data_IF_317533320730
#
_entry.id   IF_317533320730
#
_cell.length_a   1.000
_cell.length_b   1.000
_cell.length_c   1.000
_cell.angle_alpha   90.00
_cell.angle_beta   90.00
_cell.angle_gamma   90.00
#
_symmetry.space_group_name_H-M   'P 1'
#
loop_
_entity.id
_entity.type
_entity.pdbx_description
1 polymer ?
#
# COMPACT_ATOMS: atom_id res chain seq x y z
N UNK A 1 -6.36 1.65 -6.29
CA UNK A 1 -6.05 -0.10 -6.99
C UNK A 1 -4.77 0.53 -8.21
N UNK A 2 -3.72 -0.76 -7.61
CA UNK A 2 -3.23 -0.73 -8.49
C UNK A 2 -2.90 -1.56 -9.44
N UNK A 3 -3.42 -2.83 -9.71
CA UNK A 3 -4.13 -3.55 -10.96
C UNK A 3 -4.62 -2.42 -11.92
N UNK A 4 -4.76 -1.62 -11.72
CA UNK A 4 -5.44 -0.44 -13.25
C UNK A 4 -3.83 0.03 -13.35
N UNK A 5 -2.86 0.15 -12.63
CA UNK A 5 -1.80 0.64 -13.83
C UNK A 5 -0.74 -0.66 -14.08
N UNK A 6 -0.90 -1.82 -13.16
CA UNK A 6 -0.40 -3.18 -13.55
C UNK A 6 -0.88 -3.68 -14.84
N UNK A 7 -1.82 -3.33 -14.80
CA UNK A 7 -2.54 -4.35 -16.19
C UNK A 7 -2.14 -3.03 -17.54
N UNK A 8 -3.10 -1.69 -17.46
CA UNK A 8 -2.78 -0.99 -18.50
C UNK A 8 -1.44 -0.41 -18.92
N UNK A 9 -0.79 -0.23 -17.39
CA UNK A 9 0.61 0.57 -17.69
C UNK A 9 1.46 -0.67 -18.52
N UNK A 10 1.49 -1.77 -17.44
CA UNK A 10 2.21 -2.74 -18.24
C UNK A 10 1.98 -3.18 -19.75
N UNK A 11 1.00 -3.22 -20.33
CA UNK A 11 0.34 -3.66 -21.54
C UNK A 11 1.08 -2.39 -22.55
N UNK A 12 0.92 -1.45 -21.97
CA UNK A 12 1.42 -0.23 -22.76
C UNK A 12 2.70 0.30 -22.83
N UNK A 13 3.47 -0.57 -21.52
CA UNK A 13 4.70 -0.43 -21.71
C UNK A 13 5.18 -1.55 -22.96
N UNK A 14 4.27 -2.49 -22.66
CA UNK A 14 5.10 -4.10 -23.70
C UNK A 14 4.61 -3.09 -25.25
N UNK A 15 3.64 -2.56 -25.70
CA UNK A 15 3.65 -2.15 -27.11
C UNK A 15 4.19 -0.49 -27.09
N UNK A 16 5.36 -0.16 -26.02
CA UNK A 16 5.69 1.14 -26.46
C UNK A 16 7.54 0.32 -26.98
N UNK A 17 7.44 -0.57 -26.07
CA UNK A 17 8.60 -1.24 -26.49
C UNK A 17 8.99 -2.64 -27.91
N UNK A 18 7.29 -2.94 -28.01
CA UNK A 18 7.85 -3.71 -29.03
C UNK A 18 7.67 -2.43 -30.42
N UNK A 19 6.65 -0.96 -30.69
CA UNK A 19 6.37 -0.20 -31.27
C UNK A 19 6.86 0.71 -31.70
N UNK A 20 7.75 0.99 -31.10
CA UNK A 20 8.42 2.07 -30.22
C UNK A 20 7.58 3.64 -29.98
N UNK A 21 6.56 3.24 -29.77
CA UNK A 21 5.53 4.56 -29.74
C UNK A 21 4.37 4.25 -28.75
N UNK A 22 4.04 4.96 -27.98
CA UNK A 22 2.98 5.04 -27.07
C UNK A 22 1.77 4.88 -27.48
N UNK A 23 1.06 3.48 -27.35
CA UNK A 23 -0.50 3.40 -27.34
C UNK A 23 -1.49 4.66 -27.05
N UNK A 24 -2.47 4.89 -27.89
CA UNK A 24 -4.11 5.45 -26.83
C UNK A 24 -4.08 5.03 -26.36
N UNK A 25 -4.44 5.47 -24.95
CA UNK A 25 -5.07 4.65 -23.81
C UNK A 25 -6.70 5.26 -23.42
N UNK A 26 -7.55 5.02 -23.22
CA UNK A 26 -8.71 5.67 -22.92
C UNK A 26 -9.57 4.39 -21.72
N UNK A 27 -10.44 5.31 -20.91
CA UNK A 27 -10.93 4.38 -20.16
C UNK A 27 -12.33 4.74 -20.32
N UNK A 28 -13.40 3.66 -20.07
CA UNK A 28 -14.10 3.34 -20.27
C UNK A 28 -15.22 3.78 -19.54
N UNK A 29 -15.94 5.31 -18.70
CA UNK A 29 -16.87 5.06 -17.67
C UNK A 29 -18.24 4.95 -17.95
N UNK A 30 -18.51 3.67 -17.39
CA UNK A 30 -19.87 3.30 -17.29
C UNK A 30 -20.45 3.75 -16.16
N UNK A 31 -20.01 4.47 -15.12
CA UNK A 31 -20.36 4.96 -13.76
C UNK A 31 -21.56 5.18 -14.00
N UNK A 32 -21.98 6.18 -15.16
CA UNK A 32 -23.15 7.07 -15.59
C UNK A 32 -23.71 6.04 -16.84
N UNK A 33 -24.61 5.42 -16.29
CA UNK A 33 -25.63 4.49 -17.22
C UNK A 33 -25.82 5.65 -18.17
N UNK A 34 -26.63 6.73 -18.25
CA UNK A 34 -27.17 7.48 -19.24
C UNK A 34 -25.95 8.55 -20.05
N UNK A 35 -24.75 8.28 -19.32
CA UNK A 35 -24.15 9.48 -19.42
C UNK A 35 -22.58 8.51 -20.03
N UNK A 36 -22.83 7.49 -20.87
CA UNK A 36 -21.38 6.46 -20.79
C UNK A 36 -20.51 7.35 -21.64
N UNK A 37 -19.31 7.45 -21.32
CA UNK A 37 -18.23 7.86 -22.09
C UNK A 37 -17.14 7.26 -22.24
N UNK A 38 -16.23 7.41 -23.66
CA UNK A 38 -15.00 7.02 -23.70
C UNK A 38 -13.74 8.54 -23.12
N UNK A 39 -13.10 8.17 -22.15
CA UNK A 39 -12.67 9.01 -21.51
C UNK A 39 -11.17 8.97 -22.11
N UNK A 40 -10.02 10.01 -22.40
CA UNK A 40 -8.22 9.75 -22.66
C UNK A 40 -8.08 9.59 -21.05
N UNK A 41 -7.14 8.33 -20.85
CA UNK A 41 -6.40 7.97 -20.08
C UNK A 41 -6.17 9.40 -19.13
N UNK A 42 -4.74 10.39 -19.70
CA UNK A 42 -4.85 11.41 -18.83
C UNK A 42 -5.44 12.30 -18.29
N UNK A 43 -7.06 12.50 -19.61
CA UNK A 43 -7.82 12.95 -18.87
C UNK A 43 -8.98 12.32 -17.43
N UNK A 44 -9.04 11.39 -17.71
CA UNK A 44 -9.60 10.36 -17.07
C UNK A 44 -8.63 10.51 -15.12
N UNK A 45 -7.76 10.37 -15.57
CA UNK A 45 -6.49 10.14 -14.40
C UNK A 45 -6.64 11.87 -13.15
N UNK A 46 -6.35 12.56 -14.16
CA UNK A 46 -6.74 14.12 -13.74
C UNK A 46 -8.40 14.57 -13.20
N UNK A 47 -8.85 13.91 -13.57
CA UNK A 47 -10.29 14.25 -13.33
C UNK A 47 -10.70 13.57 -11.77
N UNK A 48 -9.75 11.73 -11.54
CA UNK A 48 -10.22 11.48 -10.66
C UNK A 48 -9.43 12.24 -9.68
N UNK A 49 -7.79 12.33 -9.46
CA UNK A 49 -7.40 13.06 -8.84
C UNK A 49 -7.77 14.58 -7.97
N UNK A 50 -8.56 15.32 -8.87
CA UNK A 50 -9.06 16.43 -8.51
C UNK A 50 -10.53 16.64 -8.13
N UNK A 51 -11.03 15.11 -8.44
CA UNK A 51 -12.35 14.53 -7.66
C UNK A 51 -12.13 14.26 -5.80
N UNK A 52 -10.94 13.63 -5.76
CA UNK A 52 -10.76 12.82 -4.80
C UNK A 52 -9.36 13.08 -3.96
N UNK A 53 -8.26 13.10 -4.71
CA UNK A 53 -7.33 12.73 -3.71
C UNK A 53 -6.40 14.10 -3.56
N UNK A 54 -7.23 15.07 -4.28
CA UNK A 54 -7.02 16.22 -4.49
C UNK A 54 -7.73 17.29 -3.49
N UNK A 55 -9.29 16.71 -3.00
CA UNK A 55 -10.05 17.67 -2.90
C UNK A 55 -10.31 17.72 -0.95
N UNK A 56 -10.17 18.83 -0.37
CA UNK A 56 -10.35 18.91 0.81
C UNK A 56 -11.31 18.28 1.08
N UNK A 57 -12.93 18.65 0.71
CA UNK A 57 -13.61 17.55 1.01
C UNK A 57 -13.61 16.38 1.25
N UNK A 58 -13.69 16.17 0.06
CA UNK A 58 -12.67 13.90 0.14
C UNK A 58 -12.13 14.09 0.79
N UNK A 59 -10.82 14.47 1.37
CA UNK A 59 -9.82 14.36 2.04
C UNK A 59 -10.66 14.70 3.35
N UNK A 60 -11.33 15.19 3.93
CA UNK A 60 -11.91 15.53 5.32
C UNK A 60 -12.58 14.23 5.81
N UNK A 61 -13.59 14.02 4.75
CA UNK A 61 -14.53 12.89 4.95
C UNK A 61 -13.69 11.85 5.04
N UNK A 62 -12.98 11.51 3.95
CA UNK A 62 -11.62 10.40 4.31
C UNK A 62 -11.69 10.31 5.64
N UNK A 63 -10.65 11.13 6.29
CA UNK A 63 -10.06 11.06 7.60
C UNK A 63 -11.16 10.19 8.61
N UNK A 64 -11.49 10.50 8.36
CA UNK A 64 -12.96 9.65 9.71
C UNK A 64 -12.41 7.94 9.28
N UNK A 65 -11.88 7.83 8.52
CA UNK A 65 -11.82 6.21 8.24
C UNK A 65 -10.34 5.84 9.26
N UNK A 66 -9.82 6.56 9.86
CA UNK A 66 -8.69 6.27 10.91
C UNK A 66 -7.48 5.31 10.01
N UNK A 67 -6.68 4.72 10.94
CA UNK A 67 -5.62 4.13 10.21
C UNK A 67 -5.85 3.35 8.58
N UNK A 68 -7.50 2.98 8.12
CA UNK A 68 -7.64 2.82 7.22
C UNK A 68 -7.34 3.78 6.36
N UNK A 69 -8.02 4.93 6.03
CA UNK A 69 -7.43 6.10 5.74
C UNK A 69 -6.10 6.65 5.56
N UNK A 70 -5.12 6.55 6.20
CA UNK A 70 -3.98 6.78 6.33
C UNK A 70 -2.89 5.78 5.60
N UNK A 71 -3.78 4.50 5.99
CA UNK A 71 -3.02 3.71 4.53
C UNK A 71 -3.49 3.69 3.27
N UNK A 72 -4.61 4.02 2.62
CA UNK A 72 -4.97 4.36 1.63
C UNK A 72 -3.82 5.72 0.71
N UNK A 73 -3.51 6.27 1.90
CA UNK A 73 -2.94 7.72 1.20
C UNK A 73 -1.31 7.29 0.97
N UNK A 74 -1.03 6.56 1.69
CA UNK A 74 0.30 5.51 1.12
C UNK A 74 0.06 5.02 -0.10
N UNK A 75 -1.11 4.06 0.06
CA UNK A 75 -1.18 3.42 -1.40
C UNK A 75 -1.24 4.19 -2.94
N UNK A 76 -2.03 5.33 -2.49
CA UNK A 76 -2.08 6.55 -3.65
C UNK A 76 -0.96 6.92 -3.76
N UNK A 77 -0.24 7.05 -3.10
CA UNK A 77 1.23 7.53 -3.81
C UNK A 77 1.99 6.95 -4.33
N UNK A 78 1.71 5.45 -4.04
CA UNK A 78 2.70 4.39 -4.19
C UNK A 78 2.14 4.07 -5.93
N UNK A 79 0.42 4.26 -6.09
CA UNK A 79 0.48 3.93 -7.53
C UNK A 79 0.67 5.04 -8.52
N UNK A 80 0.61 6.11 -8.02
CA UNK A 80 1.01 7.29 -8.26
C UNK A 80 2.42 7.37 -9.21
N UNK A 81 3.41 6.53 -8.44
CA UNK A 81 4.60 6.16 -8.78
C UNK A 81 4.41 5.18 -9.77
N UNK A 82 3.81 4.01 -10.29
CA UNK A 82 3.92 3.07 -10.54
C UNK A 82 3.05 3.68 -12.21
N UNK A 83 2.08 4.24 -11.64
CA UNK A 83 1.49 4.86 -13.37
C UNK A 83 2.75 5.82 -13.82
N UNK A 84 3.10 6.57 -12.97
CA UNK A 84 4.48 7.01 -13.93
C UNK A 84 5.59 6.14 -14.36
N UNK A 85 5.62 5.29 -13.75
CA UNK A 85 6.79 4.49 -13.78
C UNK A 85 6.17 3.51 -15.64
N UNK A 86 5.30 2.85 -15.66
CA UNK A 86 5.08 2.58 -16.36
C UNK A 86 4.24 3.58 -17.96
N UNK A 87 3.83 4.70 -17.67
CA UNK A 87 2.90 6.02 -18.51
C UNK A 87 3.74 7.44 -17.90
N UNK A 88 4.80 7.58 -18.12
CA UNK A 88 5.22 8.95 -17.67
C UNK A 88 4.84 10.23 -17.83
N UNK A 89 3.92 10.28 -18.99
CA UNK A 89 2.85 10.96 -19.49
C UNK A 89 1.88 11.91 -18.67
N UNK A 90 1.74 10.85 -17.51
CA UNK A 90 0.41 10.81 -16.74
C UNK A 90 0.83 11.29 -15.93
N UNK A 91 1.11 11.47 -15.18
CA UNK A 91 2.07 12.33 -13.89
C UNK A 91 3.20 13.18 -14.37
N UNK A 92 2.73 14.21 -14.20
CA UNK A 92 3.35 15.22 -14.04
C UNK A 92 4.09 15.78 -12.93
N UNK A 93 5.01 16.82 -13.09
CA UNK A 93 5.77 17.95 -11.65
C UNK A 93 4.54 18.14 -11.23
N UNK A 94 3.60 18.85 -11.43
CA UNK A 94 2.64 19.46 -11.32
C UNK A 94 1.11 18.31 -10.33
N UNK A 95 1.11 17.58 -10.73
CA UNK A 95 0.46 16.43 -9.88
C UNK A 95 1.16 16.05 -8.44
N UNK A 96 2.41 15.85 -9.10
CA UNK A 96 3.41 15.66 -7.78
C UNK A 96 3.88 16.71 -6.44
N UNK A 97 4.30 17.77 -7.41
CA UNK A 97 3.83 19.01 -6.46
C UNK A 97 2.64 19.25 -5.68
N UNK A 98 1.25 18.86 -6.10
CA UNK A 98 -0.35 18.58 -5.88
C UNK A 98 -0.01 17.69 -4.48
N UNK A 99 0.47 16.78 -4.76
CA UNK A 99 0.51 15.45 -3.32
C UNK A 99 1.35 16.23 -2.54
N UNK A 100 2.57 16.97 -2.77
CA UNK A 100 3.56 17.16 -1.44
C UNK A 100 2.54 18.12 -1.08
N UNK A 101 2.04 19.23 -1.21
CA UNK A 101 1.49 20.22 -0.51
C UNK A 101 0.67 20.24 -0.19
N UNK A 102 -0.20 19.53 -0.54
CA UNK A 102 -1.51 18.78 -0.24
C UNK A 102 -1.34 17.70 1.26
N UNK A 103 -0.63 16.80 1.04
CA UNK A 103 -0.77 15.23 1.96
C UNK A 103 0.91 15.70 3.15
N UNK A 104 1.62 16.34 2.85
CA UNK A 104 3.46 16.78 3.19
C UNK A 104 3.23 18.33 4.41
N UNK A 105 2.97 19.04 3.68
CA UNK A 105 2.75 20.71 3.60
C UNK A 105 1.33 21.03 4.41
N UNK A 106 0.24 19.69 4.40
CA UNK A 106 -0.91 20.20 4.66
C UNK A 106 -1.53 21.85 4.30
N UNK A 107 -1.06 22.07 2.64
CA UNK A 107 -1.98 23.52 2.41
C UNK A 107 -3.51 23.84 2.69
N UNK A 108 -4.42 22.67 3.17
CA UNK A 108 -5.32 22.76 3.60
C UNK A 108 -5.97 23.06 4.86
N UNK A 109 -4.28 23.01 5.87
CA UNK A 109 -5.08 22.81 7.47
C UNK A 109 -5.85 22.04 7.85
N UNK A 110 -5.70 20.86 7.15
CA UNK A 110 -6.72 19.71 7.61
C UNK A 110 -6.25 19.00 8.72
N UNK A 111 -5.03 19.13 9.37
CA UNK A 111 -4.16 17.86 10.33
C UNK A 111 -3.97 16.84 9.43
N UNK A 112 -3.75 16.75 7.82
CA UNK A 112 -3.38 15.84 7.54
C UNK A 112 -2.23 14.75 8.17
N UNK A 113 -1.45 15.51 8.02
CA UNK A 113 0.49 15.07 8.32
C UNK A 113 0.45 14.70 9.75
N UNK A 114 -0.87 15.00 10.69
CA UNK A 114 -0.77 14.34 12.05
C UNK A 114 -1.77 13.08 12.35
N UNK A 115 -2.66 13.62 11.55
CA UNK A 115 -3.78 12.25 11.32
C UNK A 115 -2.96 11.09 10.98
N UNK A 116 -2.10 11.19 9.58
CA UNK A 116 -1.36 10.26 9.26
C UNK A 116 -0.73 9.45 10.33
N UNK A 117 0.05 9.99 10.75
CA UNK A 117 1.68 10.60 11.75
C UNK A 117 0.81 9.29 13.35
N UNK A 118 -0.25 9.81 13.90
CA UNK A 118 -1.16 9.23 14.54
C UNK A 118 -1.58 7.86 14.47
N UNK A 119 -2.55 7.94 12.86
CA UNK A 119 -3.03 6.81 13.00
C UNK A 119 -2.27 5.71 12.58
N UNK A 120 -1.35 6.00 11.20
CA UNK A 120 -0.36 4.56 10.70
C UNK A 120 0.57 5.83 10.44
N UNK A 121 1.82 5.91 11.53
CA UNK A 121 3.42 6.59 11.08
C UNK A 121 3.91 5.60 9.92
N UNK A 122 3.85 4.51 9.75
CA UNK A 122 4.21 3.51 8.30
C UNK A 122 4.02 4.35 7.46
N UNK A 123 2.57 4.72 7.34
CA UNK A 123 1.98 5.26 5.90
C UNK A 123 2.60 6.62 5.51
N UNK A 124 2.36 7.52 6.92
CA UNK A 124 3.68 9.05 6.19
C UNK A 124 4.93 8.24 5.80
N UNK A 125 5.68 7.39 6.63
CA UNK A 125 7.02 7.06 6.10
C UNK A 125 7.02 6.21 4.59
N UNK A 126 5.45 5.72 4.08
CA UNK A 126 5.42 5.29 3.14
C UNK A 126 5.52 6.25 1.66
N UNK A 127 5.01 7.35 2.23
CA UNK A 127 4.96 8.65 1.42
C UNK A 127 6.19 9.31 1.20
N UNK A 128 6.70 9.82 2.17
CA UNK A 128 7.97 10.22 2.31
C UNK A 128 9.03 9.57 1.42
N UNK A 129 8.96 8.62 1.43
CA UNK A 129 9.91 7.25 1.10
C UNK A 129 9.92 7.46 -0.45
N UNK A 130 8.47 7.49 -1.03
CA UNK A 130 8.19 7.11 -2.74
C UNK A 130 8.08 8.63 -3.06
N UNK A 131 8.17 9.68 -2.52
CA UNK A 131 8.12 11.13 -3.33
C UNK A 131 9.59 11.28 -3.13
N UNK A 132 10.76 10.67 -2.45
CA UNK A 132 12.09 10.90 -2.12
C UNK A 132 12.41 9.92 -3.25
N UNK A 133 11.82 8.67 -3.67
CA UNK A 133 12.19 7.75 -4.54
C UNK A 133 11.73 8.07 -5.88
N UNK A 134 10.98 8.93 -6.37
CA UNK A 134 10.66 9.55 -7.61
C UNK A 134 11.45 10.62 -7.60
N UNK A 135 11.94 11.52 -7.17
CA UNK A 135 13.17 12.33 -6.75
C UNK A 135 14.09 11.50 -7.47
N UNK A 136 14.94 10.70 -6.80
CA UNK A 136 16.04 10.08 -6.87
C UNK A 136 16.13 9.36 -8.66
N UNK A 137 14.87 9.03 -8.98
CA UNK A 137 14.84 8.75 -10.72
C UNK A 137 14.65 9.40 -11.23
N UNK A 138 14.31 10.92 -11.17
CA UNK A 138 13.76 11.88 -12.39
C UNK A 138 12.65 11.82 -12.56
N UNK A 139 12.06 11.35 -11.91
CA UNK A 139 10.54 11.51 -11.90
C UNK A 139 9.53 12.65 -11.79
N UNK A 140 9.98 12.91 -10.32
CA UNK A 140 9.67 14.58 -9.99
C UNK A 140 10.90 15.11 -9.39
N UNK A 141 10.68 16.43 -10.05
CA UNK A 141 11.77 17.68 -10.03
C UNK A 141 11.23 18.28 -8.90
N UNK A 142 11.42 17.53 -7.52
CA UNK A 142 11.28 18.75 -6.88
C UNK A 142 12.26 19.82 -6.11
N UNK A 143 11.59 20.85 -5.55
CA UNK A 143 13.45 21.89 -5.73
C UNK A 143 13.69 20.99 -3.96
N UNK A 144 14.90 21.56 -4.02
CA UNK A 144 16.06 21.27 -2.79
C UNK A 144 15.35 21.84 -1.55
N UNK A 145 14.67 22.32 -1.20
CA UNK A 145 13.65 22.68 -0.14
C UNK A 145 12.61 21.09 0.26
N UNK A 146 11.98 21.25 -1.41
CA UNK A 146 11.08 19.91 -0.34
C UNK A 146 11.96 18.57 -0.26
N UNK A 147 13.20 18.54 -0.94
CA UNK A 147 13.84 16.95 -0.58
C UNK A 147 14.13 17.09 0.10
N UNK A 148 14.90 18.26 0.40
CA UNK A 148 15.43 18.15 2.35
C UNK A 148 14.52 18.19 3.50
N UNK A 149 12.94 18.64 3.52
CA UNK A 149 11.90 18.43 4.14
C UNK A 149 11.37 17.53 3.80
N UNK A 150 11.34 16.80 3.09
CA UNK A 150 10.70 15.15 3.35
C UNK A 150 11.89 14.65 3.65
N UNK A 151 13.06 14.74 3.34
CA UNK A 151 14.75 13.65 3.85
C UNK A 151 14.24 13.64 5.26
N UNK A 152 13.96 15.26 5.82
CA UNK A 152 14.07 15.00 7.73
C UNK A 152 13.23 14.66 8.20
N UNK A 153 11.77 14.88 7.63
CA UNK A 153 10.86 14.01 7.90
C UNK A 153 11.06 12.56 7.90
N UNK A 154 11.56 12.12 6.70
CA UNK A 154 11.24 10.46 6.71
C UNK A 154 12.45 9.83 7.63
N UNK A 155 13.54 11.02 7.91
CA UNK A 155 14.37 10.53 8.84
C UNK A 155 13.55 10.85 10.12
N UNK A 156 12.93 11.41 10.71
CA UNK A 156 12.03 11.11 12.09
C UNK A 156 11.04 10.26 12.31
N UNK A 157 11.16 9.88 11.56
CA UNK A 157 10.02 8.77 11.16
C UNK A 157 10.35 7.62 11.36
N UNK A 158 11.48 7.35 10.94
CA UNK A 158 12.61 6.30 11.29
C UNK A 158 13.00 5.98 12.10
N UNK A 159 13.35 7.26 12.72
CA UNK A 159 13.42 7.37 14.37
C UNK A 159 12.56 6.61 15.04
N UNK A 160 11.50 7.66 14.92
CA UNK A 160 10.36 7.15 15.88
C UNK A 160 9.34 5.45 15.84
N UNK A 161 9.36 4.89 14.31
CA UNK A 161 8.96 3.77 14.51
C UNK A 161 9.94 2.56 13.67
N UNK A 162 10.79 3.20 13.63
CA UNK A 162 11.38 2.08 12.73
C UNK A 162 11.18 2.31 11.40
N UNK A 163 12.58 1.88 10.76
CA UNK A 163 12.00 1.52 8.89
C UNK A 163 11.14 0.36 9.02
N UNK A 164 10.17 1.18 8.45
CA UNK A 164 8.99 0.03 7.58
C UNK A 164 10.02 -0.85 6.75
N UNK A 165 8.87 -1.82 6.06
CA UNK A 165 9.74 -3.30 5.41
C UNK A 165 9.48 -3.20 4.53
N UNK A 166 8.68 -2.36 3.52
CA UNK A 166 8.12 -1.76 2.16
C UNK A 166 9.70 -1.72 1.19
N UNK A 167 9.29 -2.13 -0.21
CA UNK A 167 10.26 -2.29 -1.29
C UNK A 167 11.01 0.02 -1.23
N UNK A 168 10.23 0.74 -0.80
CA UNK A 168 10.83 1.75 -0.51
C UNK A 168 10.88 2.28 0.33
N UNK A 169 11.56 1.11 1.56
CA UNK A 169 12.29 1.62 2.28
C UNK A 169 13.22 1.01 2.93
N UNK A 170 13.24 -0.06 4.06
CA UNK A 170 14.40 -0.86 4.56
C UNK A 170 15.33 -1.60 3.42
N UNK A 171 14.69 -1.82 2.36
CA UNK A 171 14.94 -3.36 1.36
C UNK A 171 15.95 -2.02 0.11
N UNK A 172 15.95 -0.88 0.25
CA UNK A 172 16.27 -0.64 -1.11
C UNK A 172 17.18 0.34 -0.64
N UNK A 173 18.48 0.25 -0.73
CA UNK A 173 19.93 0.70 -0.17
C UNK A 173 20.02 1.96 -1.41
N UNK A 174 19.58 1.84 -2.57
CA UNK A 174 20.08 3.03 -3.42
C UNK A 174 19.06 4.25 -3.31
N UNK A 175 17.90 4.54 -2.55
CA UNK A 175 16.96 5.30 -1.89
C UNK A 175 17.40 5.91 -0.63
N UNK A 176 18.10 4.85 0.41
CA UNK A 176 18.92 5.07 1.52
C UNK A 176 19.88 5.94 1.56
N UNK A 177 21.01 5.78 1.06
CA UNK A 177 21.97 6.33 0.34
C UNK A 177 21.81 7.66 -0.37
N UNK A 178 20.33 7.75 -0.97
CA UNK A 178 20.13 9.14 -1.62
C UNK A 178 19.71 9.90 -0.26
N UNK A 179 18.92 9.63 0.57
CA UNK A 179 17.87 10.39 1.63
C UNK A 179 19.55 10.67 2.14
N UNK A 180 20.47 10.01 2.77
CA UNK A 180 21.45 9.77 3.70
C UNK A 180 22.25 11.20 3.01
N UNK A 181 22.23 11.68 1.36
CA UNK A 181 22.99 12.48 1.08
C UNK A 181 22.10 13.61 1.11
N UNK A 182 21.14 13.84 1.24
CA UNK A 182 19.93 15.05 1.47
C UNK A 182 19.73 15.36 2.88
N UNK A 183 20.37 14.71 4.16
CA UNK A 183 20.29 14.49 5.21
C UNK A 183 21.56 15.36 5.60
N UNK A 184 21.26 16.78 6.88
CA UNK A 184 23.11 16.79 7.39
C UNK A 184 24.01 15.79 7.86
N UNK A 185 25.02 16.21 8.13
CA UNK A 185 25.96 15.25 8.08
C UNK A 185 25.76 14.42 9.86
N UNK A 186 25.06 15.31 10.60
CA UNK A 186 24.42 14.15 11.88
C UNK A 186 23.53 13.29 11.58
N UNK A 187 22.64 13.69 11.22
CA UNK A 187 21.18 13.27 11.24
C UNK A 187 21.31 12.09 9.48
N UNK A 188 22.75 12.58 9.08
CA UNK A 188 22.87 11.25 7.87
C UNK A 188 23.32 9.84 8.52
N UNK A 189 24.44 10.19 9.81
CA UNK A 189 24.81 9.10 10.02
C UNK A 189 23.83 8.41 11.31
N UNK A 190 22.82 8.99 12.05
CA UNK A 190 22.03 8.57 12.68
C UNK A 190 20.88 7.59 12.30
N UNK A 191 20.51 8.19 10.64
CA UNK A 191 19.58 7.36 9.74
C UNK A 191 20.41 6.12 9.29
N UNK A 192 21.79 6.17 9.22
CA UNK A 192 22.61 4.73 9.13
C UNK A 192 22.52 3.96 9.65
N UNK A 193 22.89 4.49 11.28
CA UNK A 193 23.00 3.77 12.31
C UNK A 193 21.41 3.14 12.74
N UNK A 194 20.34 3.67 12.38
CA UNK A 194 19.13 3.05 13.12
C UNK A 194 18.31 2.01 12.04
N UNK A 195 19.04 2.32 10.12
CA UNK A 195 18.64 1.38 9.63
C UNK A 195 19.60 0.13 9.35
N UNK A 196 20.94 0.34 10.21
CA UNK A 196 21.79 -0.90 10.11
C UNK A 196 20.97 -2.16 12.05
N UNK A 197 21.27 -1.55 12.45
CA UNK A 197 19.87 -1.94 14.07
C UNK A 197 19.01 -2.80 13.58
N UNK A 198 18.17 -2.69 12.61
CA UNK A 198 17.49 -3.19 12.05
C UNK A 198 17.73 -4.70 11.02
N UNK A 199 19.01 -3.94 10.24
CA UNK A 199 19.30 -5.55 9.42
C UNK A 199 19.73 -6.27 10.43
N UNK A 200 20.12 -6.18 11.45
CA UNK A 200 20.92 -7.15 12.79
C UNK A 200 20.48 -7.53 13.21
N UNK A 201 18.96 -7.18 13.54
CA UNK A 201 17.87 -7.98 13.59
C UNK A 201 18.04 -7.28 15.89
N UNK A 202 17.32 -6.19 16.37
CA UNK A 202 17.37 -5.53 17.27
C UNK A 202 16.45 -6.47 18.68
N UNK A 203 17.16 -7.43 19.27
CA UNK A 203 17.26 -8.25 20.40
C UNK A 203 16.85 -7.13 21.36
N UNK A 204 16.42 -6.28 21.64
CA UNK A 204 15.46 -5.07 22.65
C UNK A 204 13.86 -5.18 22.76
N UNK A 205 13.68 -5.35 24.36
CA UNK A 205 12.56 -5.39 24.50
C UNK A 205 11.36 -4.34 23.85
N UNK A 206 10.61 -4.65 22.99
CA UNK A 206 9.48 -3.47 22.74
C UNK A 206 8.60 -3.31 24.32
N UNK A 207 8.68 -2.16 24.77
CA UNK A 207 8.06 -1.82 25.87
C UNK A 207 6.82 -1.90 25.24
N UNK A 208 5.73 -3.12 25.51
CA UNK A 208 4.50 -3.65 24.90
C UNK A 208 3.33 -3.02 26.31
N UNK A 209 3.67 -1.68 26.05
CA UNK A 209 2.29 -0.66 26.98
C UNK A 209 0.88 -0.41 25.95
N UNK A 210 1.06 -0.15 25.02
CA UNK A 210 -0.40 0.18 23.99
C UNK A 210 -0.31 -0.32 22.76
N UNK A 211 0.46 -1.43 22.69
CA UNK A 211 0.66 -2.01 20.70
C UNK A 211 -0.09 -3.57 20.98
N UNK A 212 -0.85 -3.50 20.25
CA UNK A 212 -1.48 -5.08 19.85
C UNK A 212 -0.65 -5.92 19.29
N UNK A 213 0.23 -6.67 19.47
CA UNK A 213 0.90 -7.11 18.67
C UNK A 213 0.09 -8.41 18.49
N UNK A 214 0.32 -9.15 17.30
CA UNK A 214 -0.03 -10.34 16.78
C UNK A 214 0.94 -11.32 17.84
N UNK A 215 0.64 -12.05 18.51
CA UNK A 215 1.89 -12.83 18.93
C UNK A 215 2.35 -13.79 18.02
N UNK A 216 3.12 -14.51 17.62
CA UNK A 216 3.66 -15.60 16.82
C UNK A 216 3.65 -16.97 17.33
N UNK A 217 2.87 -17.62 16.92
CA UNK A 217 2.85 -18.60 17.62
C UNK A 217 3.80 -19.74 16.81
N UNK A 218 4.18 -20.01 18.15
CA UNK A 218 5.61 -20.91 17.78
C UNK A 218 5.09 -22.10 18.08
N UNK A 219 5.13 -22.43 17.33
CA UNK A 219 4.02 -24.27 16.80
C UNK A 219 5.35 -25.38 17.84
N UNK A 220 4.91 -25.26 19.04
CA UNK A 220 5.75 -26.64 20.28
C UNK A 220 5.13 -27.62 19.73
N UNK A 221 5.97 -28.58 18.76
CA UNK A 221 6.01 -29.56 18.40
C UNK A 221 4.61 -30.81 19.84
N UNK A 222 5.27 -30.27 20.48
CA UNK A 222 5.04 -31.03 22.01
C UNK A 222 3.45 -31.27 22.69
N UNK A 223 2.44 -29.97 22.60
CA UNK A 223 1.53 -29.85 23.04
C UNK A 223 0.17 -29.88 21.59
N UNK A 224 -0.05 -30.53 20.60
CA UNK A 224 -0.92 -31.07 19.98
C UNK A 224 -1.46 -32.73 20.75
N UNK A 225 -2.11 -32.26 22.03
CA UNK A 225 -2.45 -33.40 22.46
C UNK A 225 -3.43 -32.74 23.40
N UNK A 226 -3.98 -31.80 23.39
CA UNK A 226 -5.94 -31.71 23.82
C UNK A 226 -6.61 -32.46 23.21
N UNK A 227 -6.95 -33.68 23.85
CA UNK A 227 -8.08 -34.78 23.73
C UNK A 227 -9.60 -34.38 23.51
N UNK A 228 -10.10 -33.51 22.62
CA UNK A 228 -11.06 -33.36 22.30
C UNK A 228 -12.49 -34.80 22.55
N UNK A 229 -12.46 -34.88 24.15
CA UNK A 229 -13.96 -36.18 24.15
C UNK A 229 -14.96 -35.94 23.05
N UNK A 230 -14.69 -36.68 21.81
CA UNK A 230 -15.76 -36.94 20.95
C UNK A 230 -15.40 -38.27 19.93
N UNK A 231 -15.43 -39.41 19.99
CA UNK A 231 -14.98 -40.80 19.52
C UNK A 231 -15.35 -40.04 17.95
N UNK A 232 -14.43 -40.14 17.14
CA UNK A 232 -14.51 -39.73 15.77
C UNK A 232 -15.30 -41.08 14.79
N UNK A 233 -14.42 -42.08 15.20
CA UNK A 233 -15.45 -43.31 15.16
C UNK A 233 -17.00 -43.40 14.89
N UNK A 234 -17.51 -42.31 16.02
CA UNK A 234 -19.23 -42.44 16.05
C UNK A 234 -19.54 -41.36 14.98
N UNK A 235 -19.03 -39.98 14.75
CA UNK A 235 -19.57 -39.36 13.76
C UNK A 235 -19.19 -40.13 12.26
N UNK A 236 -17.78 -40.49 11.98
CA UNK A 236 -17.96 -41.75 10.94
C UNK A 236 -19.13 -42.44 10.43
N UNK A 237 -19.07 -43.51 11.79
CA UNK A 237 -20.18 -44.17 11.34
C UNK A 237 -22.04 -44.10 11.63
N UNK A 238 -22.03 -42.69 11.59
CA UNK A 238 -23.16 -41.83 12.08
C UNK A 238 -23.63 -41.31 9.89
N UNK A 239 -22.62 -40.73 9.56
CA UNK A 239 -22.38 -40.50 8.46
C UNK A 239 -22.17 -41.42 7.12
N UNK A 240 -21.91 -42.92 7.55
CA UNK A 240 -21.97 -43.36 6.70
C UNK A 240 -22.82 -44.21 6.72
N UNK A 241 -24.05 -44.53 7.96
CA UNK A 241 -25.25 -45.06 8.01
C UNK A 241 -26.51 -43.90 7.01
N UNK A 242 -26.06 -42.75 7.06
CA UNK A 242 -27.15 -42.15 6.37
C UNK A 242 -26.95 -41.71 5.00
N UNK A 243 -25.40 -42.03 4.33
CA UNK A 243 -24.80 -42.00 3.44
C UNK A 243 -25.90 -43.80 2.80
N UNK A 244 -25.76 -44.67 3.28
CA UNK A 244 -25.88 -45.92 2.89
C UNK A 244 -27.67 -46.04 3.00
N UNK A 245 -28.68 -45.60 4.28
CA UNK A 245 -29.68 -44.83 3.85
C UNK A 245 -30.34 -44.08 2.55
N UNK A 246 -30.02 -43.66 2.32
CA UNK A 246 -30.12 -42.54 1.19
C UNK A 246 -29.85 -43.23 -0.40
N UNK A 247 -28.70 -44.14 -0.69
CA UNK A 247 -28.41 -45.18 -1.38
C UNK A 247 -30.01 -45.86 -1.80
N UNK A 248 -30.15 -46.59 -0.65
CA UNK A 248 -31.25 -47.41 -0.35
C UNK A 248 -32.39 -46.75 -0.91
N UNK A 249 -32.91 -45.27 -0.45
CA UNK A 249 -34.19 -45.00 -0.59
C UNK A 249 -33.87 -44.39 -2.28
N UNK A 250 -32.92 -44.04 -2.68
CA UNK A 250 -33.01 -43.69 -4.28
C UNK A 250 -33.25 -45.15 -4.61
N UNK A 251 -32.13 -46.04 -5.15
CA UNK A 251 -32.89 -47.38 -5.11
C UNK A 251 -34.39 -48.22 -5.24
N UNK A 252 -34.90 -47.75 -3.71
CA UNK A 252 -36.23 -47.96 -4.09
C UNK A 252 -37.24 -46.93 -4.85
N UNK A 253 -36.77 -45.81 -4.45
CA UNK A 253 -37.43 -44.89 -5.74
C UNK A 253 -37.53 -45.66 -6.98
N UNK A 254 -36.11 -45.46 -7.85
CA UNK A 254 -36.54 -46.22 -8.92
C UNK A 254 -36.86 -47.54 -9.35
N UNK A 255 -37.30 -48.41 -8.37
CA UNK A 255 -37.73 -49.39 -8.78
C UNK A 255 -39.42 -49.63 -8.55
N UNK A 256 -40.04 -48.31 -8.20
CA UNK A 256 -41.07 -48.46 -8.34
C UNK A 256 -42.26 -46.93 -9.43
N UNK A 257 -40.82 -46.59 -10.12
CA UNK A 257 -40.96 -46.52 -11.64
C UNK A 257 -41.18 -47.27 -12.70
#
# INVERSE_FOLDING_TARGET
LDHVFEFMGGMNTAIKEVTGKDPDAYFADYRNRKNMRMQELKEAVGVEARATIFNPKYIKEKMKGKASSAGQIAEITTNMFGWEATRPELIDDEIWNELYETYVEDKHNLGIREFIHKENGASLQTVTAVMLEATRKGMWKASTEQISNLASMHNGLVKEFGAESSSFSANNEKLQNYIARKLPENEAKEYKSELQKMKTGSTEEINTKEGKVLKKEEVNPEQAKEKMPLNGLLIGGGILVAFIGLLIYFKKKRKNE
#
